data_IF_031300601530
#
_entry.id   IF_031300601530
#
_cell.length_a   1.000
_cell.length_b   1.000
_cell.length_c   1.000
_cell.angle_alpha   90.00
_cell.angle_beta   90.00
_cell.angle_gamma   90.00
#
_symmetry.space_group_name_H-M   'P 1'
#
loop_
_entity.id
_entity.type
_entity.pdbx_description
1 polymer ?
#
# COMPACT_ATOMS: atom_id res chain seq x y z
N UNK A 1 -7.53 2.46 -8.98
CA UNK A 1 -6.22 3.35 -9.39
C UNK A 1 -5.20 2.59 -8.49
N UNK A 2 -4.24 1.61 -9.35
CA UNK A 2 -3.13 1.26 -9.43
C UNK A 2 -2.40 1.73 -8.31
N UNK A 3 -1.79 1.76 -7.42
CA UNK A 3 -0.67 1.71 -6.32
C UNK A 3 0.69 0.89 -7.02
N UNK A 4 1.52 2.14 -7.09
CA UNK A 4 2.62 1.60 -7.71
C UNK A 4 3.48 1.79 -6.98
N UNK A 5 4.95 1.34 -6.55
CA UNK A 5 5.97 1.40 -5.71
C UNK A 5 6.89 2.77 -6.22
N UNK A 6 6.74 3.42 -7.74
CA UNK A 6 7.14 3.78 -8.09
C UNK A 6 6.71 5.35 -7.95
N UNK A 7 4.91 5.10 -8.35
CA UNK A 7 4.39 6.53 -7.86
C UNK A 7 4.31 7.15 -6.28
N UNK A 8 4.54 5.67 -5.51
CA UNK A 8 4.89 6.06 -3.97
C UNK A 8 6.11 7.33 -3.85
N UNK A 9 6.85 6.36 -4.54
CA UNK A 9 8.63 7.41 -4.59
C UNK A 9 8.38 8.33 -5.03
N UNK A 10 7.40 8.90 -6.13
CA UNK A 10 7.39 10.00 -6.80
C UNK A 10 6.53 11.25 -6.31
N UNK A 11 5.82 11.08 -5.31
CA UNK A 11 4.92 11.59 -4.18
C UNK A 11 6.15 11.92 -3.09
N UNK A 12 6.88 11.97 -2.57
CA UNK A 12 7.85 11.83 -1.92
C UNK A 12 9.34 13.01 -2.37
N UNK A 13 9.37 12.51 -3.76
CA UNK A 13 10.12 13.09 -4.99
C UNK A 13 10.00 14.81 -4.89
N UNK A 14 8.36 14.67 -4.86
CA UNK A 14 7.59 15.86 -4.99
C UNK A 14 7.64 16.72 -3.65
N UNK A 15 7.62 16.04 -2.45
CA UNK A 15 7.96 16.86 -1.02
C UNK A 15 9.06 17.28 -1.48
N UNK A 16 10.07 16.61 -1.24
CA UNK A 16 11.88 16.97 -1.15
C UNK A 16 12.19 18.38 -2.04
N UNK A 17 11.89 17.99 -3.34
CA UNK A 17 12.05 19.47 -4.11
C UNK A 17 10.89 20.33 -3.70
N UNK A 18 9.80 20.09 -3.13
CA UNK A 18 9.20 21.54 -2.40
C UNK A 18 9.83 22.30 -1.53
N UNK A 19 10.47 21.38 -0.83
CA UNK A 19 11.20 22.33 0.77
C UNK A 19 12.44 22.57 0.20
N UNK A 20 12.81 21.93 -1.22
CA UNK A 20 14.48 21.89 -1.67
C UNK A 20 15.49 21.08 -1.01
N UNK A 21 15.04 19.88 -0.35
CA UNK A 21 15.89 19.02 0.67
C UNK A 21 16.63 18.49 -0.20
N UNK A 22 17.53 18.00 -0.75
CA UNK A 22 18.86 17.20 -1.52
C UNK A 22 19.63 16.23 -0.39
N UNK A 23 19.90 16.04 0.17
CA UNK A 23 20.59 15.50 1.50
C UNK A 23 19.74 15.01 2.52
N UNK A 24 19.33 13.26 2.87
CA UNK A 24 18.56 12.79 3.47
C UNK A 24 18.56 11.39 4.08
N UNK A 25 18.61 11.53 5.24
CA UNK A 25 18.63 10.20 6.16
C UNK A 25 17.23 9.30 6.25
N UNK A 26 17.86 8.17 5.55
CA UNK A 26 16.54 7.34 5.29
C UNK A 26 16.77 6.01 6.25
N UNK A 27 16.03 6.12 7.54
CA UNK A 27 15.78 5.13 8.74
C UNK A 27 14.71 4.71 7.96
N UNK A 28 15.05 2.68 7.70
CA UNK A 28 13.57 1.70 8.06
C UNK A 28 13.83 0.94 8.45
N UNK A 29 12.67 -0.32 9.12
CA UNK A 29 12.70 -1.49 9.47
C UNK A 29 12.81 -2.55 8.60
N UNK A 30 14.08 -3.18 8.22
CA UNK A 30 14.85 -4.36 7.41
C UNK A 30 13.63 -5.80 7.39
N UNK A 31 13.54 -5.91 9.04
CA UNK A 31 12.87 -7.02 9.34
C UNK A 31 11.34 -7.63 8.60
N UNK A 32 10.76 -6.28 8.53
CA UNK A 32 9.20 -6.49 7.61
C UNK A 32 9.59 -6.34 6.22
N UNK A 33 9.25 -7.50 5.48
CA UNK A 33 9.43 -7.44 3.86
C UNK A 33 8.76 -6.13 3.41
N UNK A 34 7.60 -6.18 3.59
CA UNK A 34 7.17 -4.76 2.83
C UNK A 34 7.30 -3.46 2.97
N UNK A 35 7.87 -3.10 4.37
CA UNK A 35 8.82 -1.89 4.83
C UNK A 35 10.12 -1.97 4.30
N UNK A 36 10.90 -2.48 4.37
CA UNK A 36 12.29 -3.00 3.83
C UNK A 36 11.53 -2.64 1.99
N UNK A 37 10.83 -3.21 1.87
CA UNK A 37 10.78 -3.38 -0.06
C UNK A 37 10.47 -1.95 -0.71
N UNK A 38 9.29 -0.82 0.13
CA UNK A 38 9.46 0.41 0.39
C UNK A 38 10.64 1.18 0.35
N UNK A 39 11.22 1.36 1.38
CA UNK A 39 12.68 2.03 1.66
C UNK A 39 13.52 2.00 0.59
N UNK A 40 13.85 0.50 0.16
CA UNK A 40 14.05 0.17 -1.34
C UNK A 40 13.62 0.77 -2.08
N UNK A 41 12.57 0.51 -2.95
CA UNK A 41 12.09 1.81 -4.25
C UNK A 41 12.09 2.82 -3.91
N UNK A 42 11.86 3.98 -2.54
CA UNK A 42 12.38 5.22 -2.41
C UNK A 42 13.87 5.50 -2.67
N UNK A 43 14.79 4.38 -1.66
CA UNK A 43 15.83 5.12 -2.15
C UNK A 43 16.61 4.57 -3.09
N UNK A 44 16.43 4.07 -4.48
CA UNK A 44 16.52 3.63 -5.78
C UNK A 44 15.90 5.17 -6.70
N UNK A 45 14.78 5.77 -6.79
CA UNK A 45 14.13 6.55 -7.04
C UNK A 45 14.67 7.95 -6.84
N UNK A 46 15.17 8.23 -5.38
CA UNK A 46 16.02 9.02 -4.88
C UNK A 46 17.23 8.98 -5.52
N UNK A 47 18.36 8.38 -5.80
CA UNK A 47 19.08 7.87 -6.42
C UNK A 47 19.17 8.39 -8.40
N UNK A 48 18.20 8.22 -8.58
CA UNK A 48 18.09 8.76 -10.06
C UNK A 48 17.52 10.23 -10.59
N UNK A 49 17.03 10.47 -9.22
CA UNK A 49 16.74 11.71 -9.42
C UNK A 49 17.94 13.03 -8.81
N UNK A 50 18.67 12.30 -8.46
CA UNK A 50 20.29 13.00 -7.90
C UNK A 50 19.75 13.70 -6.06
N UNK A 51 18.67 12.71 -5.16
CA UNK A 51 18.54 13.40 -4.12
C UNK A 51 20.04 12.49 -3.20
N UNK A 52 20.60 12.59 -2.21
CA UNK A 52 21.97 12.42 -1.57
C UNK A 52 21.16 11.58 -0.50
N UNK A 53 21.06 10.65 -0.60
CA UNK A 53 20.55 9.42 0.90
C UNK A 53 20.97 8.61 1.47
N UNK A 54 21.38 8.88 2.77
CA UNK A 54 21.96 7.90 3.89
C UNK A 54 21.09 7.08 4.06
N UNK A 55 21.04 5.86 3.79
CA UNK A 55 20.53 4.44 4.27
C UNK A 55 20.44 3.76 5.52
N UNK A 56 20.15 4.28 6.46
CA UNK A 56 19.92 3.32 7.97
C UNK A 56 19.13 2.45 8.20
N UNK A 57 19.68 1.22 7.93
CA UNK A 57 18.29 -0.13 8.69
C UNK A 57 18.56 -0.25 9.62
N UNK A 58 17.38 -0.56 10.56
CA UNK A 58 17.30 -1.15 11.95
C UNK A 58 16.87 -2.41 11.73
N UNK A 59 17.47 -3.26 12.64
CA UNK A 59 16.80 -4.27 13.11
C UNK A 59 16.54 -4.46 14.61
N UNK A 60 17.07 -3.52 15.44
CA UNK A 60 16.65 -3.42 17.25
C UNK A 60 16.32 -1.98 17.27
N UNK A 61 15.90 -2.05 18.35
CA UNK A 61 15.29 -0.66 18.82
C UNK A 61 15.99 0.32 19.36
N UNK A 62 17.47 0.17 19.12
CA UNK A 62 18.41 0.78 19.57
C UNK A 62 18.39 2.42 18.72
N UNK A 63 17.70 3.50 18.94
CA UNK A 63 17.30 4.51 17.90
C UNK A 63 18.60 5.69 18.24
N UNK A 64 19.49 5.89 19.53
CA UNK A 64 19.95 6.94 19.49
C UNK A 64 21.41 7.49 18.86
N UNK A 65 22.23 5.48 18.42
CA UNK A 65 23.11 5.65 18.11
C UNK A 65 22.57 5.84 16.35
N UNK A 66 21.46 5.06 15.95
CA UNK A 66 21.21 5.68 14.25
C UNK A 66 20.33 7.28 14.32
N UNK A 67 20.20 7.35 15.38
CA UNK A 67 20.11 8.67 15.06
C UNK A 67 21.17 9.81 15.11
N UNK A 68 22.30 10.12 15.94
CA UNK A 68 23.42 10.41 15.99
C UNK A 68 24.24 10.64 14.92
N UNK A 69 24.23 8.79 13.89
CA UNK A 69 24.70 8.33 12.78
C UNK A 69 24.14 9.22 11.60
N UNK A 70 22.89 9.33 11.55
CA UNK A 70 22.23 10.28 10.64
C UNK A 70 22.54 11.81 10.65
N UNK A 71 22.69 12.27 11.84
CA UNK A 71 22.91 13.41 12.08
C UNK A 71 24.24 13.92 11.77
N UNK A 72 24.88 13.16 11.30
CA UNK A 72 26.58 13.87 10.46
C UNK A 72 26.05 14.00 9.25
N UNK A 73 25.18 13.57 8.41
CA UNK A 73 24.94 13.59 6.80
C UNK A 73 23.65 14.53 6.20
N UNK A 74 22.74 14.83 7.56
CA UNK A 74 20.98 15.09 7.28
C UNK A 74 20.78 15.96 8.95
N UNK A 75 20.14 16.88 8.39
CA UNK A 75 18.83 17.15 9.04
C UNK A 75 17.34 16.86 8.96
N UNK A 76 16.94 16.35 7.91
CA UNK A 76 16.10 15.95 7.52
C UNK A 76 16.24 14.25 7.54
N UNK A 77 15.33 13.52 8.29
CA UNK A 77 14.90 12.33 8.35
C UNK A 77 13.61 11.76 7.77
N UNK A 78 13.89 10.84 7.28
CA UNK A 78 12.72 10.19 6.53
C UNK A 78 12.88 8.78 7.19
N UNK A 79 11.55 8.46 7.24
CA UNK A 79 11.45 7.09 8.59
C UNK A 79 10.45 6.07 7.99
N UNK A 80 10.19 5.10 7.29
CA UNK A 80 9.53 4.03 7.08
C UNK A 80 9.74 2.56 7.95
N UNK A 81 8.51 2.95 9.11
CA UNK A 81 8.40 1.90 9.92
C UNK A 81 7.03 1.50 10.46
N UNK A 82 7.25 0.68 11.56
CA UNK A 82 5.27 0.94 12.75
C UNK A 82 5.40 1.74 13.17
N UNK A 83 4.28 2.33 13.98
CA UNK A 83 4.16 3.15 14.74
C UNK A 83 4.95 3.04 16.28
N UNK A 84 4.81 2.27 16.72
CA UNK A 84 5.79 1.85 17.63
C UNK A 84 7.12 2.18 17.83
N UNK A 85 7.46 1.89 17.01
CA UNK A 85 9.02 1.86 16.16
C UNK A 85 9.52 3.25 15.97
N UNK A 86 8.46 4.08 15.22
CA UNK A 86 8.94 5.19 15.04
C UNK A 86 8.09 6.23 16.41
N UNK A 87 7.25 5.65 17.07
CA UNK A 87 7.31 6.05 18.69
C UNK A 87 8.46 6.45 19.31
N UNK A 88 9.15 5.49 19.63
CA UNK A 88 10.36 4.94 20.38
C UNK A 88 11.70 5.90 19.49
N UNK A 89 11.84 5.96 18.30
CA UNK A 89 12.53 6.88 17.61
C UNK A 89 12.31 8.09 18.06
N UNK A 90 11.53 8.61 17.90
CA UNK A 90 10.98 10.39 18.35
C UNK A 90 11.25 10.43 19.73
N UNK A 91 11.40 9.58 20.89
CA UNK A 91 11.53 9.99 22.24
C UNK A 91 13.00 9.63 22.27
N UNK A 92 13.81 8.77 21.68
CA UNK A 92 15.23 8.96 21.17
C UNK A 92 15.48 10.36 20.71
N UNK A 93 14.82 10.55 19.87
CA UNK A 93 15.16 12.11 18.94
C UNK A 93 15.19 13.41 20.33
N UNK A 94 13.97 13.03 20.71
CA UNK A 94 13.62 13.96 21.97
C UNK A 94 14.83 14.17 22.96
N UNK A 95 15.39 12.75 23.45
CA UNK A 95 16.26 13.04 24.70
C UNK A 95 18.04 13.40 23.71
N UNK A 96 18.16 13.51 22.41
CA UNK A 96 19.12 13.75 22.21
C UNK A 96 18.40 15.10 21.57
N UNK A 97 18.09 16.12 21.63
CA UNK A 97 17.58 16.95 21.25
C UNK A 97 16.68 17.68 20.31
N UNK A 98 16.60 16.73 19.41
CA UNK A 98 16.68 16.97 17.76
C UNK A 98 15.58 16.75 17.40
N UNK A 99 14.18 17.61 18.43
CA UNK A 99 12.83 18.32 17.97
C UNK A 99 12.95 19.29 18.08
N UNK A 100 14.07 20.23 18.77
CA UNK A 100 14.26 21.59 19.19
C UNK A 100 13.95 22.40 17.69
N UNK A 101 13.55 21.77 16.44
CA UNK A 101 13.02 22.69 15.43
C UNK A 101 14.20 22.90 13.96
N UNK A 102 15.73 21.99 14.48
CA UNK A 102 17.00 22.19 14.11
C UNK A 102 16.66 21.04 13.04
N UNK A 103 15.95 19.88 13.34
CA UNK A 103 15.29 18.48 12.58
C UNK A 103 13.94 18.54 12.14
N UNK A 104 13.83 17.89 11.07
CA UNK A 104 12.74 17.17 10.65
C UNK A 104 12.89 16.30 10.36
N UNK A 105 11.82 15.07 10.82
CA UNK A 105 11.06 13.98 10.98
C UNK A 105 9.81 14.22 10.36
N UNK A 106 9.99 13.31 9.15
CA UNK A 106 9.11 12.74 8.18
C UNK A 106 8.51 10.99 8.45
N UNK A 107 7.51 10.74 8.83
CA UNK A 107 6.91 9.53 9.31
C UNK A 107 6.14 9.05 7.74
N UNK A 108 7.16 7.94 7.32
CA UNK A 108 6.48 7.85 6.06
C UNK A 108 5.56 6.56 6.57
N UNK A 109 4.12 6.78 6.17
CA UNK A 109 2.84 5.56 6.76
C UNK A 109 2.72 4.83 5.57
N UNK A 110 2.38 3.71 5.34
CA UNK A 110 2.00 2.56 4.81
C UNK A 110 0.83 1.99 4.21
N UNK A 111 0.38 2.07 5.72
CA UNK A 111 -0.97 2.06 6.10
C UNK A 111 -1.70 2.09 7.48
N UNK A 112 -2.73 2.05 7.63
CA UNK A 112 -3.21 3.09 8.63
C UNK A 112 -3.34 1.66 9.88
N UNK A 113 -2.76 2.52 10.96
CA UNK A 113 -3.15 1.53 12.37
C UNK A 113 -3.87 2.40 13.66
N UNK A 114 -4.08 1.74 14.59
CA UNK A 114 -5.12 2.33 15.48
C UNK A 114 -5.20 3.58 15.53
N UNK A 115 -4.37 4.72 15.77
CA UNK A 115 -3.56 6.34 16.02
C UNK A 115 -4.03 6.85 14.96
N UNK A 116 -5.10 7.43 14.64
CA UNK A 116 -5.07 8.45 13.79
C UNK A 116 -4.78 9.77 13.93
N UNK A 117 -4.42 10.17 12.76
CA UNK A 117 -4.17 12.07 12.74
C UNK A 117 -3.09 12.58 13.93
N UNK A 118 -3.56 13.65 14.79
CA UNK A 118 -3.49 14.61 15.77
C UNK A 118 -3.30 13.58 16.85
N UNK A 119 -3.40 12.71 17.32
CA UNK A 119 -3.38 11.63 18.57
C UNK A 119 -2.18 10.91 17.97
N UNK A 120 -1.28 10.39 17.10
CA UNK A 120 -0.41 9.62 16.21
C UNK A 120 0.78 9.50 17.64
N UNK A 121 0.64 10.12 18.91
CA UNK A 121 1.78 10.58 20.21
C UNK A 121 1.18 9.54 21.21
N UNK A 122 0.03 9.57 21.48
CA UNK A 122 -0.67 8.90 22.12
C UNK A 122 -1.16 7.50 22.72
N UNK A 123 -0.32 7.46 23.67
CA UNK A 123 -0.01 5.77 24.18
C UNK A 123 -1.12 5.83 25.62
N UNK A 124 -1.37 6.83 26.09
CA UNK A 124 -1.73 6.53 27.52
C UNK A 124 -0.74 5.97 29.05
N UNK A 125 0.34 6.35 28.46
CA UNK A 125 1.43 6.39 29.52
C UNK A 125 2.25 7.59 29.94
N UNK A 126 3.44 7.71 30.41
CA UNK A 126 3.74 8.66 31.44
C UNK A 126 4.48 9.40 30.31
N UNK A 127 4.54 9.15 29.19
CA UNK A 127 5.98 9.65 28.30
C UNK A 127 4.77 10.29 27.41
N UNK A 128 3.46 10.33 27.36
CA UNK A 128 2.41 10.85 26.54
C UNK A 128 2.86 12.65 25.94
N UNK A 129 2.96 13.11 27.34
CA UNK A 129 3.56 15.35 27.45
C UNK A 129 4.93 15.21 26.54
N UNK A 130 5.70 14.49 26.63
CA UNK A 130 7.02 14.16 25.80
C UNK A 130 7.11 14.49 24.83
N UNK A 131 6.43 12.81 24.19
CA UNK A 131 5.75 12.46 22.79
C UNK A 131 4.97 13.37 22.00
N UNK A 132 4.26 14.31 22.47
CA UNK A 132 3.51 15.20 21.89
C UNK A 132 4.21 16.57 21.75
N UNK A 133 4.94 16.56 22.51
CA UNK A 133 6.01 18.11 22.27
C UNK A 133 7.10 17.23 21.19
N UNK A 134 7.37 16.09 21.04
CA UNK A 134 8.24 15.97 20.45
C UNK A 134 7.96 15.54 18.84
N UNK A 135 6.11 15.60 18.67
CA UNK A 135 5.77 15.48 17.75
C UNK A 135 5.47 16.62 16.87
N UNK A 136 5.61 17.99 17.36
CA UNK A 136 5.25 19.13 16.46
C UNK A 136 6.57 19.54 15.94
N UNK A 137 7.42 18.37 16.20
CA UNK A 137 8.64 18.81 14.82
C UNK A 137 8.63 17.29 14.06
N UNK A 138 7.31 16.63 13.68
CA UNK A 138 6.65 15.56 13.18
C UNK A 138 6.00 15.61 11.63
N UNK A 139 6.32 15.31 10.62
CA UNK A 139 5.29 15.60 9.38
C UNK A 139 4.92 13.89 9.41
N UNK A 140 3.87 13.34 9.59
CA UNK A 140 3.23 12.47 8.70
C UNK A 140 2.91 11.98 7.83
N UNK A 141 3.52 11.44 7.00
CA UNK A 141 2.91 11.69 5.74
C UNK A 141 2.35 9.84 5.20
N UNK A 142 1.12 9.65 4.47
CA UNK A 142 0.35 8.57 4.37
C UNK A 142 -0.56 8.73 3.11
N UNK A 143 -1.05 7.44 2.85
CA UNK A 143 -2.08 8.20 1.89
C UNK A 143 -3.03 8.94 1.81
N UNK A 144 -3.38 9.43 0.57
CA UNK A 144 -4.74 10.05 0.94
C UNK A 144 -6.02 9.52 1.26
N UNK A 145 -7.16 9.15 1.76
CA UNK A 145 -8.12 8.07 2.30
C UNK A 145 -9.52 9.06 1.26
N UNK A 146 -9.90 8.24 0.62
CA UNK A 146 -11.38 8.90 -0.04
C UNK A 146 -12.12 9.11 1.79
N UNK A 147 -12.84 10.36 1.41
CA UNK A 147 -13.69 11.06 2.19
C UNK A 147 -15.25 10.53 2.17
N UNK A 148 -15.56 10.20 0.88
CA UNK A 148 -16.97 9.94 0.39
C UNK A 148 -17.92 9.16 1.80
N UNK A 149 -19.38 9.26 1.56
CA UNK A 149 -19.84 8.87 2.42
C UNK A 149 -20.15 7.30 2.20
N UNK A 150 -19.87 6.49 0.82
CA UNK A 150 -20.19 5.26 -0.05
C UNK A 150 -18.56 4.70 0.96
N UNK A 151 -17.53 4.92 0.85
CA UNK A 151 -16.19 4.99 1.41
C UNK A 151 -16.40 4.65 2.66
N UNK A 152 -16.67 5.84 3.89
CA UNK A 152 -17.51 5.31 4.68
C UNK A 152 -18.28 4.20 5.07
N UNK A 153 -19.62 3.78 4.30
CA UNK A 153 -20.71 3.01 4.75
C UNK A 153 -19.54 1.18 3.85
N UNK A 154 -18.57 1.59 2.90
CA UNK A 154 -17.68 0.53 2.90
C UNK A 154 -17.00 -0.32 3.49
N UNK A 155 -16.42 0.74 4.27
CA UNK A 155 -15.41 0.33 5.43
C UNK A 155 -16.83 -0.11 6.70
N UNK A 156 -17.63 0.27 6.96
CA UNK A 156 -18.42 -0.20 7.67
C UNK A 156 -18.96 -1.46 7.53
N UNK A 157 -19.44 -1.73 6.48
CA UNK A 157 -19.86 -3.06 6.00
C UNK A 157 -18.50 -4.06 6.01
N UNK A 158 -17.33 -3.88 5.50
CA UNK A 158 -16.54 -5.10 5.62
C UNK A 158 -16.57 -5.11 6.83
N UNK A 159 -16.32 -3.99 8.10
CA UNK A 159 -16.27 -4.52 9.31
C UNK A 159 -17.04 -5.34 9.72
N UNK A 160 -18.69 -5.27 9.59
CA UNK A 160 -19.53 -6.25 10.06
C UNK A 160 -19.41 -7.59 9.56
N UNK A 161 -19.33 -7.45 8.17
CA UNK A 161 -19.01 -8.79 7.20
C UNK A 161 -17.51 -9.49 8.02
N UNK A 162 -16.47 -8.97 8.34
CA UNK A 162 -15.62 -9.13 8.74
C UNK A 162 -16.06 -10.30 10.22
N UNK A 163 -16.56 -9.53 11.08
CA UNK A 163 -17.21 -10.27 12.19
C UNK A 163 -18.01 -11.23 12.30
N UNK A 164 -19.37 -10.95 11.98
CA UNK A 164 -20.32 -12.00 12.06
C UNK A 164 -20.09 -13.17 10.54
N UNK A 165 -19.43 -13.19 9.81
CA UNK A 165 -18.95 -14.11 9.03
C UNK A 165 -17.80 -14.96 9.06
N UNK A 166 -16.67 -13.86 9.76
CA UNK A 166 -15.02 -14.62 9.98
C UNK A 166 -14.38 -14.54 11.42
N UNK A 167 -15.60 -14.48 12.07
CA UNK A 167 -14.90 -14.33 13.60
C UNK A 167 -14.21 -13.41 13.91
N UNK A 168 -13.84 -12.60 13.02
CA UNK A 168 -12.49 -11.76 12.78
C UNK A 168 -13.02 -9.96 13.24
N UNK A 169 -12.67 -9.61 14.58
CA UNK A 169 -12.94 -8.43 15.02
C UNK A 169 -11.77 -7.37 14.49
N UNK A 170 -12.06 -6.53 13.54
CA UNK A 170 -11.46 -5.36 13.02
C UNK A 170 -11.76 -4.18 13.76
N UNK A 171 -11.43 -4.22 15.22
CA UNK A 171 -11.46 -3.31 16.46
C UNK A 171 -11.30 -1.69 15.89
N UNK A 172 -10.57 -0.86 16.63
CA UNK A 172 -10.10 0.52 15.87
C UNK A 172 -9.23 0.38 14.80
N UNK A 173 -9.01 -0.77 14.37
CA UNK A 173 -8.17 -0.78 13.44
C UNK A 173 -9.16 -0.80 12.10
N UNK A 174 -8.55 0.27 11.15
CA UNK A 174 -8.77 1.26 9.74
C UNK A 174 -8.77 -0.17 8.93
N UNK A 175 -9.77 -0.01 7.96
CA UNK A 175 -9.84 -0.87 6.60
C UNK A 175 -8.82 -1.04 6.36
N UNK A 176 -7.66 -2.00 5.33
CA UNK A 176 -6.33 -2.29 5.04
C UNK A 176 -6.84 -1.57 3.56
N UNK A 177 -5.82 -0.23 3.32
CA UNK A 177 -5.53 -0.26 1.52
C UNK A 177 -5.45 -1.19 0.75
N UNK A 178 -4.95 -2.42 1.22
CA UNK A 178 -4.95 -3.48 -0.04
C UNK A 178 -6.40 -4.50 0.32
N UNK A 179 -7.31 -4.36 1.17
CA UNK A 179 -8.91 -4.67 1.28
C UNK A 179 -9.64 -3.87 0.03
N UNK A 180 -8.96 -2.31 -0.29
CA UNK A 180 -9.99 -1.50 -0.51
C UNK A 180 -9.65 -1.94 -2.10
N UNK A 181 -8.55 -1.68 -2.27
CA UNK A 181 -7.53 -2.29 -3.64
C UNK A 181 -8.10 -3.53 -4.51
N UNK A 182 -8.24 -5.29 -3.30
CA UNK A 182 -8.47 -6.31 -3.59
C UNK A 182 -10.34 -6.05 -4.46
N UNK A 183 -11.24 -5.31 -3.69
CA UNK A 183 -12.71 -5.15 -4.00
C UNK A 183 -12.52 -4.16 -4.97
N UNK A 184 -11.69 -2.84 -5.13
CA UNK A 184 -11.82 -2.66 -6.79
C UNK A 184 -11.18 -3.55 -7.85
N UNK A 185 -10.42 -4.14 -7.58
CA UNK A 185 -9.46 -5.00 -8.91
C UNK A 185 -11.01 -6.02 -9.04
N UNK A 186 -11.20 -6.71 -8.05
CA UNK A 186 -12.52 -7.50 -8.62
C UNK A 186 -13.80 -6.88 -9.02
N UNK A 187 -13.99 -5.71 -8.28
CA UNK A 187 -15.02 -4.72 -9.50
C UNK A 187 -14.58 -4.14 -10.74
N UNK A 188 -13.22 -3.96 -11.06
CA UNK A 188 -13.08 -3.86 -12.43
C UNK A 188 -12.92 -5.09 -13.37
N UNK A 189 -12.42 -6.26 -12.93
CA UNK A 189 -12.32 -7.38 -13.26
C UNK A 189 -13.50 -8.16 -14.00
N UNK A 190 -14.74 -8.00 -12.97
CA UNK A 190 -15.64 -8.36 -13.97
C UNK A 190 -16.41 -6.98 -15.06
N UNK A 191 -16.27 -5.97 -14.51
CA UNK A 191 -16.89 -5.16 -15.22
C UNK A 191 -16.21 -5.36 -16.88
N UNK A 192 -15.25 -4.94 -16.84
CA UNK A 192 -14.42 -6.27 -17.95
C UNK A 192 -14.84 -7.57 -18.54
N UNK A 193 -14.68 -8.54 -17.97
CA UNK A 193 -16.15 -9.88 -18.39
C UNK A 193 -17.31 -9.46 -18.67
N UNK A 194 -18.05 -8.30 -17.96
CA UNK A 194 -19.47 -8.04 -18.77
C UNK A 194 -19.15 -7.56 -20.04
N UNK A 195 -18.54 -6.63 -20.87
CA UNK A 195 -18.04 -5.97 -21.88
C UNK A 195 -17.27 -6.77 -22.99
N UNK A 196 -16.64 -8.17 -22.61
CA UNK A 196 -16.06 -8.97 -23.11
C UNK A 196 -16.98 -9.34 -24.00
N UNK A 197 -17.85 -10.40 -23.04
CA UNK A 197 -18.76 -10.94 -23.31
C UNK A 197 -20.38 -10.53 -24.25
N UNK A 198 -20.26 -9.28 -23.75
CA UNK A 198 -21.52 -8.32 -24.42
C UNK A 198 -20.68 -8.20 -26.16
N UNK A 199 -19.55 -8.09 -26.16
CA UNK A 199 -19.44 -8.07 -27.71
C UNK A 199 -18.83 -9.40 -28.12
N UNK A 200 -19.33 -10.69 -27.77
CA UNK A 200 -19.43 -11.79 -28.57
C UNK A 200 -17.70 -12.55 -28.21
N UNK A 201 -17.09 -11.32 -27.07
CA UNK A 201 -15.48 -12.44 -26.82
C UNK A 201 -15.22 -13.32 -26.14
N UNK A 202 -14.15 -13.73 -26.35
CA UNK A 202 -13.58 -15.03 -25.09
C UNK A 202 -12.80 -14.62 -23.96
N UNK A 203 -13.63 -14.56 -23.05
CA UNK A 203 -12.92 -14.26 -21.52
C UNK A 203 -11.88 -15.11 -20.97
N UNK A 204 -11.61 -16.18 -21.70
CA UNK A 204 -10.67 -17.16 -21.84
C UNK A 204 -9.26 -16.92 -22.46
N UNK A 205 -9.66 -15.87 -23.11
CA UNK A 205 -8.45 -14.94 -23.53
C UNK A 205 -7.56 -13.64 -22.51
N UNK A 206 -7.20 -13.81 -21.85
CA UNK A 206 -6.18 -13.35 -20.86
C UNK A 206 -5.30 -11.71 -21.42
N UNK A 207 -5.20 -12.52 -22.31
CA UNK A 207 -4.43 -11.03 -22.89
C UNK A 207 -5.30 -10.02 -23.66
N UNK A 208 -6.74 -10.29 -24.31
CA UNK A 208 -7.88 -9.75 -24.30
C UNK A 208 -8.28 -8.49 -23.15
N UNK A 209 -8.51 -10.08 -22.24
CA UNK A 209 -9.37 -9.48 -20.89
C UNK A 209 -8.03 -7.94 -20.19
N UNK A 210 -6.72 -7.85 -20.14
CA UNK A 210 -5.96 -7.50 -19.94
C UNK A 210 -5.80 -6.17 -20.94
N UNK A 211 -5.39 -6.16 -21.98
CA UNK A 211 -5.64 -4.94 -23.07
C UNK A 211 -7.14 -4.50 -22.58
N UNK A 212 -7.71 -4.85 -22.57
CA UNK A 212 -9.11 -3.90 -22.31
C UNK A 212 -9.31 -3.34 -21.08
N UNK A 213 -8.58 -3.73 -20.02
CA UNK A 213 -8.30 -2.92 -18.71
C UNK A 213 -7.46 -1.91 -18.64
N UNK A 214 -6.43 -2.15 -19.37
CA UNK A 214 -5.01 -0.84 -19.47
C UNK A 214 -5.66 0.76 -20.13
N UNK A 215 -4.73 1.47 -20.00
CA UNK A 215 -5.07 3.04 -20.36
C UNK A 215 -6.93 3.55 -20.08
N UNK A 216 -7.49 2.88 -19.23
CA UNK A 216 -8.91 3.32 -18.81
C UNK A 216 -8.87 3.87 -17.23
N UNK A 217 -9.93 4.76 -17.47
CA UNK A 217 -10.20 5.26 -16.29
C UNK A 217 -11.52 4.38 -15.80
N UNK A 218 -11.57 3.65 -14.67
CA UNK A 218 -12.74 3.42 -14.21
C UNK A 218 -13.73 4.37 -13.76
N UNK A 219 -14.15 5.14 -13.93
CA UNK A 219 -15.13 6.42 -13.46
C UNK A 219 -16.50 5.71 -12.55
N UNK A 220 -17.00 4.56 -13.29
CA UNK A 220 -17.90 4.16 -12.15
C UNK A 220 -17.58 3.44 -10.85
N UNK A 221 -16.27 3.13 -10.52
CA UNK A 221 -15.63 2.29 -9.40
C UNK A 221 -15.24 4.23 -8.82
N UNK A 222 -14.87 4.91 -9.56
CA UNK A 222 -14.37 6.10 -8.63
C UNK A 222 -15.81 6.90 -8.28
N UNK A 223 -17.03 6.93 -9.49
CA UNK A 223 -18.13 7.92 -9.32
C UNK A 223 -19.28 7.15 -8.28
N UNK A 224 -18.94 5.61 -8.40
CA UNK A 224 -19.91 4.97 -7.62
C UNK A 224 -19.78 5.34 -6.16
N UNK A 225 -18.49 5.51 -5.89
CA UNK A 225 -18.04 5.72 -4.23
C UNK A 225 -18.48 7.04 -3.88
N UNK A 226 -18.53 7.71 -4.88
CA UNK A 226 -19.65 9.03 -4.74
C UNK A 226 -21.06 9.31 -4.53
N UNK A 227 -21.64 8.09 -5.35
CA UNK A 227 -23.05 8.05 -5.26
C UNK A 227 -24.07 6.89 -4.31
N UNK A 228 -24.85 7.00 -3.52
CA UNK A 228 -25.63 6.07 -2.86
C UNK A 228 -26.12 5.27 -3.54
N UNK A 229 -26.05 3.60 -2.77
CA UNK A 229 -26.25 2.35 -2.98
C UNK A 229 -26.48 1.79 -1.49
N UNK A 230 -27.32 1.38 -1.19
CA UNK A 230 -27.96 0.51 0.07
C UNK A 230 -27.34 -1.01 -0.11
N UNK A 231 -26.97 -1.29 -1.12
CA UNK A 231 -26.04 -2.90 -1.39
C UNK A 231 -25.06 -2.72 -2.12
N UNK A 232 -24.28 -3.48 -1.58
CA UNK A 232 -22.44 -3.90 -1.69
C UNK A 232 -22.75 -4.00 -3.35
N UNK A 233 -22.03 -2.99 -3.74
CA UNK A 233 -21.88 -3.17 -5.49
C UNK A 233 -21.10 -4.35 -5.73
N UNK A 234 -22.16 -4.78 -6.94
CA UNK A 234 -21.31 -5.91 -7.42
C UNK A 234 -21.94 -5.67 -9.40
N UNK A 235 -20.81 -6.27 -9.92
CA UNK A 235 -20.89 -5.57 -11.39
C UNK A 235 -21.41 -6.11 -11.85
N UNK A 236 -22.60 -5.92 -12.91
CA UNK A 236 -23.47 -6.55 -13.74
C UNK A 236 -22.60 -8.13 -14.58
N UNK A 237 -23.08 -9.22 -14.12
CA UNK A 237 -22.48 -10.00 -15.15
C UNK A 237 -23.70 -10.33 -16.65
N UNK A 238 -22.50 -10.82 -17.35
CA UNK A 238 -23.35 -11.26 -18.72
C UNK A 238 -24.06 -12.60 -18.48
N UNK A 239 -25.43 -12.77 -19.41
CA UNK A 239 -26.09 -14.06 -18.96
C UNK A 239 -25.64 -14.47 -20.58
N UNK A 240 -24.66 -15.76 -20.13
CA UNK A 240 -24.49 -17.13 -21.17
C UNK A 240 -23.58 -16.90 -22.28
N UNK A 241 -22.32 -17.98 -22.02
CA UNK A 241 -21.83 -18.26 -23.10
C UNK A 241 -21.44 -19.90 -22.82
N UNK A 242 -21.65 -21.35 -23.52
CA UNK A 242 -21.80 -22.11 -22.62
C UNK A 242 -20.78 -22.82 -22.35
N UNK A 243 -19.38 -22.02 -22.47
CA UNK A 243 -18.15 -22.82 -21.72
C UNK A 243 -17.86 -21.85 -20.27
N UNK A 244 -18.30 -20.50 -20.56
CA UNK A 244 -18.04 -19.61 -19.29
C UNK A 244 -18.84 -19.68 -17.99
N UNK A 245 -19.67 -21.12 -17.93
CA UNK A 245 -20.69 -20.87 -16.47
C UNK A 245 -20.16 -21.02 -15.55
N UNK A 246 -18.47 -21.81 -15.29
CA UNK A 246 -17.85 -22.42 -14.43
C UNK A 246 -17.36 -21.00 -13.48
N UNK A 247 -16.91 -19.82 -14.10
CA UNK A 247 -16.12 -18.91 -14.47
C UNK A 247 -17.26 -18.02 -13.03
N UNK A 248 -18.14 -17.69 -14.07
CA UNK A 248 -19.32 -16.80 -13.79
C UNK A 248 -19.94 -17.09 -12.55
N UNK A 249 -20.29 -18.08 -12.39
CA UNK A 249 -21.01 -19.07 -11.43
C UNK A 249 -19.64 -19.10 -10.26
N UNK A 250 -18.45 -19.40 -10.32
CA UNK A 250 -17.28 -18.89 -9.39
C UNK A 250 -17.31 -17.62 -8.48
N UNK A 251 -17.57 -16.49 -9.64
CA UNK A 251 -17.65 -15.47 -9.41
C UNK A 251 -18.74 -14.98 -8.78
N UNK A 252 -19.82 -15.69 -8.66
CA UNK A 252 -20.91 -15.01 -8.17
C UNK A 252 -21.03 -16.02 -6.76
N UNK A 253 -20.70 -16.75 -6.76
CA UNK A 253 -20.26 -18.09 -5.55
C UNK A 253 -18.89 -17.30 -4.46
N UNK A 254 -18.21 -16.59 -5.23
CA UNK A 254 -17.21 -15.71 -3.98
C UNK A 254 -17.84 -14.59 -3.86
N UNK A 255 -18.84 -13.76 -4.09
CA UNK A 255 -19.53 -12.99 -4.19
C UNK A 255 -20.81 -12.96 -3.09
N UNK A 256 -21.46 -14.03 -3.15
CA UNK A 256 -22.32 -14.81 -2.49
C UNK A 256 -22.58 -13.88 -0.71
N UNK A 257 -23.47 -13.33 0.07
CA UNK A 257 -23.92 -12.72 1.12
C UNK A 257 -23.43 -13.69 2.05
N UNK A 258 -24.08 -15.14 1.86
CA UNK A 258 -23.94 -16.65 2.91
C UNK A 258 -22.29 -17.18 2.66
N UNK A 259 -21.70 -17.31 3.47
CA UNK A 259 -19.94 -17.42 3.71
C UNK A 259 -20.17 -19.08 3.78
N UNK A 260 -21.14 -19.82 4.00
CA UNK A 260 -21.42 -21.41 3.12
C UNK A 260 -21.68 -21.85 1.64
N UNK A 261 -21.75 -20.67 1.23
CA UNK A 261 -21.81 -20.59 -0.32
C UNK A 261 -20.88 -20.07 -1.50
N UNK A 262 -20.04 -19.66 -0.33
CA UNK A 262 -18.61 -19.10 -0.84
C UNK A 262 -17.57 -20.40 -1.45
N UNK A 263 -17.02 -20.53 -2.44
CA UNK A 263 -15.88 -21.93 -2.70
C UNK A 263 -14.71 -21.56 -1.44
N UNK A 264 -14.11 -22.29 -0.60
CA UNK A 264 -13.09 -22.40 0.54
C UNK A 264 -11.83 -22.25 -0.66
N UNK A 265 -11.37 -21.27 -0.26
CA UNK A 265 -9.89 -21.40 -1.28
C UNK A 265 -9.06 -22.00 0.22
N UNK A 266 -8.25 -22.90 -0.77
CA UNK A 266 -7.41 -23.79 0.38
C UNK A 266 -5.60 -23.06 0.27
N UNK A 267 -6.05 -22.22 1.04
CA UNK A 267 -4.29 -21.17 1.36
C UNK A 267 -3.67 -21.73 1.79
N UNK A 268 -3.00 -22.95 0.63
CA UNK A 268 -1.99 -23.64 1.47
C UNK A 268 -0.42 -22.46 1.73
N UNK A 269 -0.14 -21.28 1.07
CA UNK A 269 0.75 -20.45 1.04
C UNK A 269 -0.25 -19.22 1.18
N UNK A 270 0.29 -18.16 2.45
CA UNK A 270 0.20 -17.30 2.15
C UNK A 270 -0.28 -16.48 0.52
N UNK A 271 -1.41 -15.44 0.22
CA UNK A 271 -1.40 -15.10 -1.30
C UNK A 271 -0.43 -14.33 -1.42
N UNK A 272 -0.24 -13.62 -0.50
CA UNK A 272 0.97 -12.44 -0.61
C UNK A 272 1.68 -12.62 -0.82
N UNK A 273 2.38 -13.93 -0.37
CA UNK A 273 3.55 -14.33 -0.33
C UNK A 273 3.90 -15.36 -1.50
N UNK A 274 2.89 -15.58 -2.22
CA UNK A 274 2.63 -16.47 -3.68
C UNK A 274 2.66 -15.26 -4.51
N UNK A 275 2.30 -14.12 -4.53
CA UNK A 275 1.79 -12.97 -5.42
C UNK A 275 3.48 -12.44 -5.59
N UNK A 276 4.38 -11.74 -4.17
CA UNK A 276 5.15 -11.58 -3.83
C UNK A 276 6.37 -12.19 -4.35
N UNK A 277 6.54 -13.68 -4.45
CA UNK A 277 7.31 -14.89 -5.17
C UNK A 277 7.36 -15.07 -6.30
N UNK A 278 6.12 -14.60 -7.16
CA UNK A 278 5.99 -14.64 -8.33
C UNK A 278 5.94 -13.02 -9.21
N UNK A 279 5.99 -12.08 -8.47
CA UNK A 279 6.42 -10.61 -8.96
C UNK A 279 7.78 -10.50 -8.65
N UNK A 280 8.36 -10.96 -7.59
CA UNK A 280 10.01 -11.34 -7.58
C UNK A 280 10.67 -12.35 -8.96
N UNK A 281 9.93 -13.54 -9.20
CA UNK A 281 10.23 -14.33 -10.50
C UNK A 281 10.00 -13.59 -11.44
N UNK A 282 9.07 -12.62 -11.91
CA UNK A 282 9.22 -12.61 -13.19
C UNK A 282 9.77 -11.25 -13.08
N UNK A 283 10.26 -10.48 -11.93
CA UNK A 283 11.28 -9.22 -12.10
C UNK A 283 12.71 -10.07 -12.23
N UNK A 284 13.09 -11.10 -11.88
CA UNK A 284 14.57 -11.64 -12.33
C UNK A 284 14.54 -12.51 -14.11
N UNK A 285 13.16 -13.15 -14.31
CA UNK A 285 13.22 -13.18 -15.57
C UNK A 285 13.48 -12.04 -16.52
N UNK A 286 12.83 -11.04 -16.12
CA UNK A 286 12.82 -9.73 -17.07
C UNK A 286 14.29 -9.22 -16.83
N UNK A 287 14.90 -8.99 -15.74
CA UNK A 287 16.53 -8.91 -15.70
C UNK A 287 17.71 -9.69 -16.63
N UNK A 288 16.86 -11.26 -16.58
CA UNK A 288 17.91 -11.80 -16.95
C UNK A 288 17.89 -11.73 -18.59
N UNK A 289 16.12 -11.51 -19.52
CA UNK A 289 16.02 -11.34 -20.58
C UNK A 289 16.62 -9.89 -21.11
N UNK A 290 16.91 -9.38 -20.33
CA UNK A 290 17.41 -7.61 -20.65
C UNK A 290 18.82 -7.70 -20.93
N UNK A 291 19.65 -8.68 -19.67
CA UNK A 291 20.81 -9.13 -19.87
C UNK A 291 21.25 -9.80 -20.95
N UNK A 292 20.26 -11.04 -21.45
CA UNK A 292 20.65 -11.52 -22.57
C UNK A 292 20.65 -10.57 -24.04
N UNK A 293 20.11 -9.90 -23.89
CA UNK A 293 19.50 -9.06 -25.20
C UNK A 293 20.10 -7.59 -25.03
N UNK A 294 21.02 -7.15 -24.02
CA UNK A 294 22.68 -6.37 -23.69
C UNK A 294 23.44 -6.69 -24.51
N UNK A 295 24.27 -8.42 -24.02
CA UNK A 295 24.98 -8.86 -24.03
C UNK A 295 25.34 -9.15 -25.90
N UNK A 296 24.15 -9.49 -26.10
CA UNK A 296 23.73 -10.11 -27.70
C UNK A 296 23.94 -8.75 -28.50
N UNK A 297 23.64 -7.35 -28.07
CA UNK A 297 23.92 -5.97 -29.24
C UNK A 297 25.36 -5.61 -28.99
N UNK A 298 26.02 -6.04 -27.96
CA UNK A 298 27.10 -6.11 -27.24
C UNK A 298 28.46 -7.03 -28.38
N UNK A 299 28.14 -7.72 -28.79
CA UNK A 299 28.47 -9.02 -29.81
C UNK A 299 27.67 -8.36 -30.96
N UNK A 300 27.45 -7.94 -31.76
CA UNK A 300 26.84 -7.16 -33.00
C UNK A 300 27.61 -5.76 -33.07
#
# INVERSE_FOLDING_TARGET
MAFTMEKFALFYVRIFNFYHWQNIVLIYEEKQPLLNLLAKSLYDVFLRVNITTTSLPFRERNFEPLLQEGSKHSRVFATISTDDDFWKLILAAQSLGMTNGEYVHLYIRFYEVEHTGLRSWERNDEFDEVARSAYDSVLVLQPSRPESKRFTQFVKDVKVKAFNEYNYTMHNKEVNIFTTAFYDSISVYAQIINETLTDGGDIRNGQNISRRMKNRVFHDVIRQIKTKCDKPFRPSLPAMSDDVPKMIDLMQACWDESLFKRPTISASHNILDALLRRMEQNANNLKELVGQRTEAFLEE
#
